data_IF_526390623609
#
_entry.id   IF_526390623609
#
_cell.length_a   1.000
_cell.length_b   1.000
_cell.length_c   1.000
_cell.angle_alpha   90.00
_cell.angle_beta   90.00
_cell.angle_gamma   90.00
#
_symmetry.space_group_name_H-M   'P 1'
#
loop_
_entity.id
_entity.type
_entity.pdbx_description
1 polymer ?
#
# COMPACT_ATOMS: atom_id res chain seq x y z
N UNK A 1 -8.84 28.74 46.02
CA UNK A 1 -7.99 28.32 44.85
C UNK A 1 -7.38 26.94 44.34
N UNK A 2 -7.90 26.29 44.30
CA UNK A 2 -7.42 24.77 43.98
C UNK A 2 -7.37 24.76 42.72
N UNK A 3 -6.59 24.28 42.39
CA UNK A 3 -6.35 24.15 40.75
C UNK A 3 -5.73 22.53 40.31
N UNK A 4 -6.91 21.79 40.24
CA UNK A 4 -6.64 20.56 39.89
C UNK A 4 -6.29 20.16 38.08
N UNK A 5 -5.21 19.73 37.92
CA UNK A 5 -4.33 19.86 36.62
C UNK A 5 -5.71 18.47 35.47
N UNK A 6 -6.02 18.98 35.04
CA UNK A 6 -7.00 18.07 34.27
C UNK A 6 -5.63 16.67 33.23
N UNK A 7 -5.74 15.36 34.32
CA UNK A 7 -5.35 14.15 33.62
C UNK A 7 -5.73 13.32 32.27
N UNK A 8 -4.82 14.05 31.32
CA UNK A 8 -5.51 13.38 29.71
C UNK A 8 -4.43 12.08 30.01
N UNK A 9 -5.51 11.31 30.46
CA UNK A 9 -5.23 9.78 29.93
C UNK A 9 -5.26 9.64 28.41
N UNK A 10 -3.91 8.93 27.69
CA UNK A 10 -4.08 7.83 26.72
C UNK A 10 -4.90 7.23 25.87
N UNK A 11 -6.19 7.07 25.03
CA UNK A 11 -7.16 6.26 24.69
C UNK A 11 -6.15 5.50 24.65
N UNK A 12 -6.81 3.98 24.96
CA UNK A 12 -6.35 3.00 24.82
C UNK A 12 -6.23 2.96 23.23
N UNK A 13 -4.94 2.22 22.38
CA UNK A 13 -4.71 2.18 21.18
C UNK A 13 -5.36 0.60 20.64
N UNK A 14 -6.92 1.78 19.78
CA UNK A 14 -7.20 0.48 19.34
C UNK A 14 -6.48 -0.56 18.44
N UNK A 15 -6.51 -2.06 18.59
CA UNK A 15 -5.77 -2.74 18.05
C UNK A 15 -6.05 -2.39 16.44
N UNK A 16 -4.40 -2.46 15.70
CA UNK A 16 -4.42 -2.02 14.58
C UNK A 16 -4.76 -3.41 13.78
N UNK A 17 -5.53 -3.40 12.60
CA UNK A 17 -5.21 -4.59 11.63
C UNK A 17 -4.40 -4.57 10.56
N UNK A 18 -3.66 -5.98 10.50
CA UNK A 18 -2.81 -6.40 10.08
C UNK A 18 -3.35 -5.68 8.13
N UNK A 19 -1.90 -5.01 7.26
CA UNK A 19 -2.22 -4.90 6.05
C UNK A 19 -2.75 -5.80 5.47
N UNK A 20 -2.26 -7.09 5.88
CA UNK A 20 -2.53 -8.23 5.38
C UNK A 20 -4.13 -8.17 4.80
N UNK A 21 -5.17 -8.40 6.16
CA UNK A 21 -6.44 -8.58 6.34
C UNK A 21 -7.13 -6.82 5.31
N UNK A 22 -5.98 -5.69 6.04
CA UNK A 22 -6.93 -5.06 5.29
C UNK A 22 -6.85 -4.76 3.45
N UNK A 23 -6.04 -5.87 3.36
CA UNK A 23 -5.93 -5.39 1.59
C UNK A 23 -7.15 -6.64 1.11
N UNK A 24 -6.47 -7.96 1.74
CA UNK A 24 -7.99 -8.84 1.70
C UNK A 24 -9.16 -8.31 1.45
N UNK A 25 -9.66 -7.77 3.03
CA UNK A 25 -11.21 -6.96 2.27
C UNK A 25 -10.90 -6.31 1.12
N UNK A 26 -9.83 -5.07 0.64
CA UNK A 26 -10.00 -4.20 -0.06
C UNK A 26 -10.35 -5.35 -1.42
N UNK A 27 -9.43 -5.93 -1.75
CA UNK A 27 -9.96 -7.04 -2.86
C UNK A 27 -11.08 -7.62 -3.11
N UNK A 28 -12.22 -7.77 -1.88
CA UNK A 28 -13.46 -8.00 -2.19
C UNK A 28 -14.22 -7.40 -2.68
N UNK A 29 -13.92 -6.43 -2.74
CA UNK A 29 -14.63 -5.09 -3.58
C UNK A 29 -14.27 -4.48 -4.41
N UNK A 30 -12.67 -4.31 -4.76
CA UNK A 30 -12.00 -4.07 -6.16
C UNK A 30 -10.93 -4.91 -6.53
N UNK A 31 -11.85 -5.83 -7.22
CA UNK A 31 -11.19 -7.48 -8.16
C UNK A 31 -11.64 -6.59 -10.26
N UNK A 32 -10.56 -6.87 -9.93
CA UNK A 32 -9.97 -6.54 -11.42
C UNK A 32 -10.28 -7.30 -12.59
N UNK A 33 -10.74 -7.25 -13.80
CA UNK A 33 -11.31 -8.00 -15.11
C UNK A 33 -10.56 -7.41 -16.33
N UNK A 34 -9.95 -8.11 -17.53
CA UNK A 34 -9.37 -7.46 -18.67
C UNK A 34 -10.34 -6.37 -18.83
N UNK A 35 -11.28 -6.10 -18.82
CA UNK A 35 -11.95 -4.83 -19.36
C UNK A 35 -11.53 -3.48 -17.94
N UNK A 36 -11.57 -4.18 -16.85
CA UNK A 36 -11.30 -3.29 -15.94
C UNK A 36 -10.34 -3.63 -14.87
N UNK A 37 -8.93 -3.78 -15.43
CA UNK A 37 -7.97 -4.47 -14.65
C UNK A 37 -7.50 -3.94 -13.10
N UNK A 38 -7.17 -4.30 -12.05
CA UNK A 38 -6.96 -3.94 -10.73
C UNK A 38 -5.46 -3.12 -11.02
N UNK A 39 -5.48 -2.42 -10.07
CA UNK A 39 -3.77 -1.27 -9.72
C UNK A 39 -3.69 -2.10 -8.25
N UNK A 40 -2.76 -2.79 -8.46
CA UNK A 40 -1.88 -3.35 -6.94
C UNK A 40 -0.92 -2.41 -7.10
N UNK A 41 -0.72 -1.75 -5.83
CA UNK A 41 0.76 -1.41 -5.47
C UNK A 41 1.66 -1.78 -3.98
N UNK A 42 2.95 -2.04 -4.29
CA UNK A 42 3.34 -2.71 -3.30
C UNK A 42 4.32 -1.68 -2.79
N UNK A 43 4.86 -0.89 -1.68
CA UNK A 43 5.67 0.36 -1.15
C UNK A 43 6.70 -0.58 -0.46
N UNK A 44 7.88 -1.11 -0.37
CA UNK A 44 8.98 -1.10 0.32
C UNK A 44 9.05 0.28 1.15
N UNK A 45 10.50 -0.31 2.16
CA UNK A 45 11.22 0.93 2.27
C UNK A 45 11.62 2.10 1.44
N UNK A 46 12.03 1.70 0.17
CA UNK A 46 12.88 2.02 -0.86
C UNK A 46 12.06 2.50 -2.05
N UNK A 47 11.57 1.74 -2.26
CA UNK A 47 10.94 1.27 -3.64
C UNK A 47 9.56 1.34 -3.66
N UNK A 48 8.64 1.29 -5.05
CA UNK A 48 7.32 1.35 -5.45
C UNK A 48 7.43 -0.09 -6.38
N UNK A 49 6.18 -0.95 -6.14
CA UNK A 49 6.38 -1.52 -7.33
C UNK A 49 4.91 -1.67 -7.52
N UNK A 50 4.19 -1.59 -8.81
CA UNK A 50 3.11 -1.79 -9.35
C UNK A 50 2.80 -2.41 -10.55
N UNK A 51 1.55 -3.21 -10.27
CA UNK A 51 1.21 -4.30 -11.37
C UNK A 51 -0.24 -3.96 -11.45
N UNK A 52 -0.87 -4.18 -13.33
CA UNK A 52 -1.93 -4.38 -13.59
C UNK A 52 -2.79 -5.70 -13.34
N UNK A 53 -3.35 -5.73 -13.08
CA UNK A 53 -3.63 -7.43 -12.73
C UNK A 53 -5.50 -7.63 -12.87
N UNK A 54 -5.45 -8.73 -14.21
CA UNK A 54 -6.79 -9.51 -14.20
C UNK A 54 -6.60 -10.56 -13.74
N UNK A 55 -7.81 -10.38 -12.48
CA UNK A 55 -7.90 -11.37 -11.26
C UNK A 55 -8.92 -12.40 -11.83
N UNK A 56 -9.68 -12.76 -12.87
CA UNK A 56 -10.21 -13.55 -13.24
C UNK A 56 -9.40 -14.51 -14.05
N UNK A 57 -8.40 -13.82 -14.60
CA UNK A 57 -7.54 -14.68 -15.38
C UNK A 57 -6.35 -15.01 -14.78
N UNK A 58 -5.99 -14.65 -13.87
CA UNK A 58 -4.70 -14.67 -12.42
C UNK A 58 -3.71 -14.24 -12.97
N UNK A 59 -3.81 -13.27 -14.38
CA UNK A 59 -2.76 -12.68 -14.90
C UNK A 59 -2.00 -11.07 -14.96
N UNK A 60 -0.88 -11.27 -14.68
CA UNK A 60 -0.45 -9.80 -14.69
C UNK A 60 -0.65 -9.27 -15.91
N UNK A 61 -0.96 -8.06 -16.98
CA UNK A 61 -1.19 -7.44 -17.53
C UNK A 61 0.18 -6.45 -17.82
N UNK A 62 0.34 -5.39 -17.35
CA UNK A 62 1.68 -5.02 -16.96
C UNK A 62 2.41 -4.54 -15.63
N UNK A 63 3.68 -4.30 -15.15
CA UNK A 63 4.44 -4.36 -14.12
C UNK A 63 5.11 -2.92 -14.05
N UNK A 64 5.28 -2.34 -13.39
CA UNK A 64 5.95 -1.29 -13.68
C UNK A 64 6.66 -0.75 -12.13
N UNK A 65 8.15 -0.81 -11.86
CA UNK A 65 8.83 -0.28 -10.44
C UNK A 65 9.44 0.74 -10.72
N UNK A 66 9.87 1.46 -9.45
CA UNK A 66 11.18 2.33 -9.35
C UNK A 66 12.36 1.69 -9.98
N UNK A 67 12.69 0.49 -9.65
CA UNK A 67 13.79 -0.50 -10.63
C UNK A 67 14.19 -0.82 -11.58
N UNK A 68 13.17 0.07 -12.60
CA UNK A 68 13.77 -0.38 -13.80
C UNK A 68 13.97 0.87 -14.79
N UNK A 69 14.95 0.63 -15.05
CA UNK A 69 16.08 1.58 -15.67
C UNK A 69 15.00 2.91 -16.33
N UNK A 70 13.78 2.53 -17.07
CA UNK A 70 13.04 3.33 -18.20
C UNK A 70 12.57 4.59 -16.93
N UNK A 71 12.42 4.53 -15.36
CA UNK A 71 11.85 4.43 -14.76
C UNK A 71 12.83 5.43 -13.37
N UNK A 72 13.72 5.04 -13.47
CA UNK A 72 14.74 5.25 -12.46
C UNK A 72 15.39 6.25 -13.09
N UNK A 73 15.61 7.88 -12.45
CA UNK A 73 16.03 9.13 -12.42
C UNK A 73 17.63 9.02 -11.92
N UNK A 74 18.58 9.63 -12.34
CA UNK A 74 19.66 10.01 -11.77
C UNK A 74 19.50 11.08 -10.38
N UNK A 75 19.86 10.84 -9.33
CA UNK A 75 20.36 9.74 -8.71
C UNK A 75 19.39 8.52 -8.68
N UNK A 76 20.04 7.37 -9.35
CA UNK A 76 19.00 5.87 -8.81
C UNK A 76 18.62 6.26 -7.08
N UNK A 77 17.59 5.65 -6.94
CA UNK A 77 16.70 5.51 -5.91
C UNK A 77 17.07 4.51 -4.92
N UNK A 78 18.00 3.98 -5.12
CA UNK A 78 19.05 2.95 -4.27
C UNK A 78 20.09 3.74 -3.15
N UNK A 79 20.50 5.14 -3.55
CA UNK A 79 21.24 5.69 -2.52
C UNK A 79 20.20 5.48 -1.14
N UNK A 80 21.05 5.03 0.05
CA UNK A 80 21.05 5.83 1.43
C UNK A 80 22.55 6.38 1.68
#
# INVERSE_FOLDING_TARGET
SLWIPLRIEARELTKTESAKVCNRRLLKKYNGTSKKPRLSFFCSGKHLYAELVDDSEKKILAFASTLQESICGYPPCNTI
#
